data_IF_106576686293
#
_entry.id   IF_106576686293
#
_cell.length_a   1.000
_cell.length_b   1.000
_cell.length_c   1.000
_cell.angle_alpha   90.00
_cell.angle_beta   90.00
_cell.angle_gamma   90.00
#
_symmetry.space_group_name_H-M   'P 1'
#
loop_
_entity.id
_entity.type
_entity.pdbx_description
1 polymer ?
#
# COMPACT_ATOMS: atom_id res chain seq x y z
N UNK A 1 14.04 8.83 8.80
CA UNK A 1 13.96 8.79 7.65
C UNK A 1 13.83 7.17 7.94
N UNK A 2 12.48 7.00 7.54
CA UNK A 2 12.24 5.43 7.63
C UNK A 2 13.42 4.66 6.15
N UNK A 3 12.96 3.40 6.41
CA UNK A 3 13.61 2.43 5.68
C UNK A 3 12.83 1.91 4.76
N UNK A 4 12.62 1.52 3.76
CA UNK A 4 11.94 1.33 2.51
C UNK A 4 11.39 0.19 3.02
N UNK A 5 12.15 -0.91 3.22
CA UNK A 5 11.80 -2.44 3.15
C UNK A 5 11.23 -2.66 4.64
N UNK A 6 11.38 -2.03 5.74
CA UNK A 6 10.62 -1.80 7.03
C UNK A 6 9.45 -1.06 6.53
N UNK A 7 8.81 -0.26 5.83
CA UNK A 7 7.73 0.25 5.22
C UNK A 7 6.96 -0.43 4.64
N UNK A 8 7.40 -1.44 3.91
CA UNK A 8 7.08 -2.76 3.17
C UNK A 8 6.84 -3.64 4.22
N UNK A 9 7.31 -3.74 5.68
CA UNK A 9 6.73 -4.75 6.64
C UNK A 9 5.58 -4.46 7.24
N UNK A 10 5.73 -3.20 7.67
CA UNK A 10 4.35 -2.26 7.90
C UNK A 10 3.54 -2.51 7.75
N UNK A 11 3.11 -2.48 6.21
CA UNK A 11 2.30 -2.09 5.20
C UNK A 11 1.76 -3.74 5.18
N UNK A 12 2.58 -4.21 4.95
CA UNK A 12 2.22 -5.86 4.77
C UNK A 12 1.46 -6.42 6.09
N UNK A 13 1.97 -6.21 7.25
CA UNK A 13 1.38 -6.13 8.85
C UNK A 13 0.02 -6.02 8.95
N UNK A 14 0.04 -4.21 8.34
CA UNK A 14 -1.37 -3.88 8.63
C UNK A 14 -2.39 -4.84 7.42
N UNK A 15 -2.16 -4.96 6.51
CA UNK A 15 -2.77 -5.70 5.82
C UNK A 15 -3.00 -7.19 6.15
N UNK A 16 -2.20 -8.13 6.39
CA UNK A 16 -2.58 -9.41 7.28
C UNK A 16 -3.39 -9.32 8.16
N UNK A 17 -3.65 -8.16 8.64
CA UNK A 17 -4.08 -8.12 10.22
C UNK A 17 -5.48 -7.75 10.33
N UNK A 18 -6.07 -7.46 8.74
CA UNK A 18 -6.93 -7.04 8.48
C UNK A 18 -7.48 -8.49 7.58
N UNK A 19 -7.39 -8.79 7.58
CA UNK A 19 -7.58 -10.70 6.49
C UNK A 19 -7.33 -10.29 4.95
N UNK A 20 -6.74 -9.39 4.60
CA UNK A 20 -5.71 -9.39 2.91
C UNK A 20 -4.94 -10.61 3.14
N UNK A 21 -4.40 -10.84 1.90
CA UNK A 21 -3.23 -11.71 0.97
C UNK A 21 -2.45 -11.28 1.67
N UNK A 22 -1.17 -11.87 2.32
CA UNK A 22 0.03 -11.97 2.49
C UNK A 22 0.98 -11.48 1.36
N UNK A 23 1.56 -10.41 2.09
CA UNK A 23 2.00 -9.77 0.65
C UNK A 23 1.76 -8.18 0.32
N UNK A 24 2.13 -7.38 -1.01
CA UNK A 24 1.68 -6.34 -1.65
C UNK A 24 1.45 -6.48 -3.07
N UNK A 25 0.34 -5.87 -3.58
CA UNK A 25 0.11 -5.67 -4.95
C UNK A 25 0.75 -4.85 -5.36
N UNK A 26 0.49 -3.13 -5.37
CA UNK A 26 0.83 -2.15 -6.08
C UNK A 26 1.78 -0.91 -4.93
N UNK A 27 2.76 -0.42 -5.29
CA UNK A 27 3.29 0.92 -4.14
C UNK A 27 3.36 2.01 -5.24
N UNK A 28 3.29 3.15 -4.47
CA UNK A 28 3.61 4.15 -5.04
C UNK A 28 4.28 5.19 -4.28
N UNK A 29 4.87 6.29 -5.17
CA UNK A 29 5.65 7.03 -4.30
C UNK A 29 4.76 8.46 -4.36
N UNK A 30 4.75 9.42 -3.14
CA UNK A 30 3.69 10.69 -3.60
C UNK A 30 4.73 11.71 -2.96
N UNK A 31 6.25 11.42 -2.67
CA UNK A 31 7.18 12.28 -2.09
C UNK A 31 7.42 12.33 -0.89
N UNK A 32 6.31 12.51 0.45
CA UNK A 32 6.97 12.47 1.82
C UNK A 32 6.34 11.04 2.30
N UNK A 33 5.45 10.31 1.30
CA UNK A 33 4.79 9.18 2.07
C UNK A 33 4.76 8.21 1.19
N UNK A 34 4.74 6.85 1.22
CA UNK A 34 4.72 5.40 0.34
C UNK A 34 3.26 5.29 0.47
N UNK A 35 2.50 4.79 -0.93
CA UNK A 35 1.21 4.66 -0.69
C UNK A 35 1.12 3.17 -1.37
N UNK A 36 0.64 1.98 -0.05
CA UNK A 36 0.63 1.14 -0.23
C UNK A 36 -0.65 -0.16 -0.77
N UNK A 37 -0.57 -0.83 -1.52
CA UNK A 37 -2.16 -1.78 -1.53
C UNK A 37 -1.90 -2.85 -1.16
N UNK A 38 -2.79 -3.75 -0.35
CA UNK A 38 -3.26 -5.34 -0.36
C UNK A 38 -4.01 -5.82 -1.32
N UNK A 39 -4.07 -6.88 -1.49
CA UNK A 39 -5.19 -7.36 -1.97
C UNK A 39 -5.92 -8.82 -1.36
N UNK A 40 -7.51 -8.28 -1.39
CA UNK A 40 -8.28 -9.40 -0.68
C UNK A 40 -8.65 -10.86 -1.38
N UNK A 41 -8.53 -10.65 -2.89
CA UNK A 41 -9.46 -11.49 -3.77
C UNK A 41 -8.20 -11.89 -4.57
N UNK A 42 -8.74 -13.14 -5.38
CA UNK A 42 -7.11 -13.43 -6.37
C UNK A 42 -7.05 -12.51 -7.34
N UNK A 43 -5.76 -12.53 -7.91
CA UNK A 43 -5.91 -11.88 -9.28
C UNK A 43 -6.58 -11.84 -10.30
N UNK A 44 -7.23 -10.84 -11.10
CA UNK A 44 -8.67 -10.64 -11.56
C UNK A 44 -9.96 -10.67 -11.13
N UNK A 45 -10.09 -10.68 -9.97
CA UNK A 45 -11.36 -10.50 -9.08
C UNK A 45 -11.57 -8.82 -8.77
N UNK A 46 -12.59 -8.66 -9.66
CA UNK A 46 -13.18 -7.21 -8.92
C UNK A 46 -12.91 -6.85 -7.26
N UNK A 47 -12.07 -6.09 -7.48
CA UNK A 47 -11.94 -5.60 -5.52
C UNK A 47 -12.40 -4.66 -5.18
N UNK A 48 -13.88 -4.69 -4.20
CA UNK A 48 -14.49 -3.83 -3.66
C UNK A 48 -14.37 -3.72 -2.30
N UNK A 49 -13.91 -2.53 -1.35
CA UNK A 49 -13.42 -2.18 -0.76
C UNK A 49 -12.02 -2.17 -0.33
N UNK A 50 -11.41 -2.54 -0.98
CA UNK A 50 -9.73 -2.40 -0.54
C UNK A 50 -9.26 -0.91 -0.27
N UNK A 51 -8.94 -0.65 1.21
CA UNK A 51 -8.41 0.34 1.75
C UNK A 51 -6.74 0.21 1.29
N UNK A 52 -6.06 1.29 1.09
CA UNK A 52 -4.87 1.55 0.81
C UNK A 52 -4.38 2.18 2.28
N UNK A 53 -2.93 2.20 2.67
CA UNK A 53 -2.17 2.35 3.91
C UNK A 53 -1.38 2.89 3.21
N UNK A 54 -1.22 4.20 4.15
CA UNK A 54 0.55 4.96 3.60
C UNK A 54 1.42 4.69 4.75
N UNK A 55 2.59 5.22 4.31
CA UNK A 55 3.49 5.27 5.36
C UNK A 55 4.49 6.63 4.83
N UNK A 56 4.37 7.61 6.25
CA UNK A 56 4.80 8.28 6.50
C UNK A 56 6.75 8.12 5.83
N UNK A 57 7.60 9.39 5.45
CA UNK A 57 8.93 8.69 5.15
C UNK A 57 9.87 9.32 6.47
N UNK A 58 9.57 10.03 7.00
CA UNK A 58 10.00 10.27 8.02
C UNK A 58 10.26 9.77 9.52
N UNK A 59 9.18 9.78 9.60
CA UNK A 59 8.33 9.49 11.24
C UNK A 59 8.06 7.89 11.17
N UNK A 60 7.78 7.35 9.65
CA UNK A 60 6.63 6.24 10.06
C UNK A 60 5.43 5.62 10.34
N UNK A 61 4.78 7.05 10.31
CA UNK A 61 3.24 6.58 10.89
C UNK A 61 2.85 6.05 9.62
N UNK A 62 1.62 5.30 10.27
CA UNK A 62 0.89 4.51 9.11
C UNK A 62 -0.88 5.14 9.39
N UNK A 63 -1.51 5.54 8.35
CA UNK A 63 -2.81 5.80 7.82
C UNK A 63 -3.64 5.05 7.01
N UNK A 64 -4.46 5.23 7.14
CA UNK A 64 -5.87 4.80 5.95
C UNK A 64 -5.47 5.83 5.14
N UNK A 65 -5.75 5.12 3.84
CA UNK A 65 -5.79 5.60 2.50
C UNK A 65 -6.81 5.51 1.75
N UNK A 66 -8.05 5.72 2.16
CA UNK A 66 -9.35 5.50 1.53
C UNK A 66 -9.36 6.68 -0.12
N UNK A 67 -9.42 5.75 -1.11
CA UNK A 67 -9.47 6.43 -2.73
C UNK A 67 -10.66 7.02 -2.97
N UNK A 68 -11.82 6.56 -2.09
CA UNK A 68 -13.35 6.98 -2.04
C UNK A 68 -12.76 8.74 -1.93
N UNK A 69 -11.66 8.99 -1.14
CA UNK A 69 -11.39 10.09 -0.98
C UNK A 69 -11.00 11.14 -2.17
N UNK A 70 -11.66 11.91 -2.34
CA UNK A 70 -11.01 12.82 -3.99
C UNK A 70 -9.93 13.41 -3.79
N UNK A 71 -9.18 14.10 -2.26
CA UNK A 71 -7.80 14.14 -2.29
C UNK A 71 -6.70 13.33 -2.41
N UNK A 72 -6.86 12.04 -1.83
CA UNK A 72 -6.62 11.26 -1.65
C UNK A 72 -6.71 10.05 -2.78
N UNK A 73 -7.22 10.52 -3.74
CA UNK A 73 -7.22 9.89 -5.38
C UNK A 73 -6.63 10.94 -6.19
N UNK A 74 -6.70 11.92 -6.25
CA UNK A 74 -5.53 13.30 -6.78
C UNK A 74 -4.48 12.72 -6.56
N UNK A 75 -3.80 12.26 -5.04
CA UNK A 75 -2.45 12.26 -4.71
C UNK A 75 -2.01 10.65 -5.28
N UNK A 76 -2.66 9.69 -5.40
CA UNK A 76 -2.64 8.51 -6.07
C UNK A 76 -2.34 8.54 -7.21
N UNK A 77 -3.30 9.34 -8.02
CA UNK A 77 -2.79 9.91 -9.64
C UNK A 77 -1.58 10.53 -10.27
N UNK A 78 -1.34 11.37 -9.40
CA UNK A 78 0.17 12.30 -9.10
C UNK A 78 1.69 10.98 -8.56
N UNK A 79 0.95 10.13 -8.15
CA UNK A 79 2.07 9.51 -7.32
C UNK A 79 2.89 8.55 -8.26
N UNK A 80 3.94 8.32 -8.13
CA UNK A 80 4.82 7.87 -8.83
C UNK A 80 5.03 6.40 -8.34
N UNK A 81 4.53 5.06 -9.84
CA UNK A 81 4.40 3.77 -9.23
C UNK A 81 5.73 3.41 -8.85
N UNK A 82 6.04 2.31 -8.22
CA UNK A 82 7.48 1.93 -7.97
C UNK A 82 7.12 0.34 -8.08
N UNK A 83 8.46 -0.56 -8.44
CA UNK A 83 8.24 -2.00 -8.67
C UNK A 83 8.01 -2.26 -6.85
N UNK A 84 7.00 -3.42 -6.13
CA UNK A 84 7.29 -3.85 -5.35
C UNK A 84 8.25 -4.95 -5.48
N UNK A 85 9.15 -5.10 -4.03
CA UNK A 85 10.23 -6.19 -3.76
C UNK A 85 9.98 -7.62 -3.92
N UNK A 86 10.45 -8.08 -4.25
CA UNK A 86 9.97 -9.54 -5.24
C UNK A 86 9.76 -10.37 -3.95
N UNK A 87 10.10 -10.38 -2.69
CA UNK A 87 10.04 -10.93 -1.01
C UNK A 87 8.40 -10.53 -0.56
N UNK A 88 8.12 -9.31 -0.90
CA UNK A 88 6.28 -8.76 -0.73
C UNK A 88 5.88 -8.89 -1.27
N UNK A 89 6.08 -9.36 -3.13
CA UNK A 89 5.01 -10.04 -3.76
C UNK A 89 3.84 -10.79 -3.58
N UNK A 90 2.74 -10.71 -3.48
CA UNK A 90 1.73 -11.79 -3.46
C UNK A 90 1.77 -12.85 -4.25
N UNK A 91 1.44 -13.92 -3.41
CA UNK A 91 1.49 -15.42 -3.71
C UNK A 91 0.21 -15.59 -4.07
N UNK A 92 -0.24 -15.98 -5.47
CA UNK A 92 -1.28 -17.13 -5.51
C UNK A 92 -0.85 -18.43 -5.51
#
# INVERSE_FOLDING_TARGET
MMDFMKACDLARNIFVKRDYKDGLCEIFDSGDRWIFFGRIFEEGVVEYGNCPVTVDKETGQCEDFPISDIQNYDLYYESKPIKVPSEYVIKD
#
